data_IF_386491767314
#
_entry.id   IF_386491767314
#
_cell.length_a   1.000
_cell.length_b   1.000
_cell.length_c   1.000
_cell.angle_alpha   90.00
_cell.angle_beta   90.00
_cell.angle_gamma   90.00
#
_symmetry.space_group_name_H-M   'P 1'
#
loop_
_entity.id
_entity.type
_entity.pdbx_description
1 polymer ?
#
# COMPACT_ATOMS: atom_id res chain seq x y z
N UNK A 1 -33.37 56.16 3.70
CA UNK A 1 -33.04 55.30 2.22
C UNK A 1 -32.52 54.15 2.78
N UNK A 2 -32.75 53.45 2.75
CA UNK A 2 -32.18 51.59 3.31
C UNK A 2 -31.36 51.41 1.97
N UNK A 3 -29.65 51.54 1.79
CA UNK A 3 -29.32 50.31 0.97
C UNK A 3 -29.31 48.88 1.87
N UNK A 4 -29.82 48.41 1.38
CA UNK A 4 -29.79 46.54 1.45
C UNK A 4 -28.32 46.49 0.79
N UNK A 5 -27.41 45.87 1.30
CA UNK A 5 -26.47 45.13 0.60
C UNK A 5 -26.74 43.59 0.72
N UNK A 6 -26.98 43.52 -0.54
CA UNK A 6 -27.10 41.79 -0.69
C UNK A 6 -26.07 41.23 -0.86
N UNK A 7 -25.71 40.13 0.49
CA UNK A 7 -24.42 39.69 0.33
C UNK A 7 -24.39 38.62 -0.36
N UNK A 8 -23.69 38.25 -1.77
CA UNK A 8 -24.06 37.05 -2.79
C UNK A 8 -23.17 35.80 -1.88
N UNK A 9 -24.22 34.97 -1.21
CA UNK A 9 -23.72 33.47 -0.80
C UNK A 9 -23.41 32.84 -2.14
N UNK A 10 -21.69 32.61 -2.41
CA UNK A 10 -21.55 31.42 -3.21
C UNK A 10 -21.33 30.45 -2.85
N UNK A 11 -22.82 29.23 -3.54
CA UNK A 11 -22.44 27.92 -3.30
C UNK A 11 -21.79 27.34 -3.81
N UNK A 12 -20.26 26.84 -3.72
CA UNK A 12 -19.95 25.81 -4.41
C UNK A 12 -20.51 24.07 -4.31
N UNK A 13 -20.76 23.64 -5.19
CA UNK A 13 -21.75 22.70 -5.06
C UNK A 13 -20.74 21.60 -6.36
N UNK A 14 -19.96 20.61 -5.76
CA UNK A 14 -19.33 19.40 -6.67
C UNK A 14 -20.10 18.19 -6.88
N UNK A 15 -20.23 18.10 -7.80
CA UNK A 15 -21.07 17.26 -8.40
C UNK A 15 -19.86 15.93 -8.94
N UNK A 16 -20.16 14.53 -7.78
CA UNK A 16 -19.23 13.64 -7.54
C UNK A 16 -19.74 12.82 -8.29
N UNK A 17 -19.67 11.64 -9.62
CA UNK A 17 -19.71 10.79 -10.17
C UNK A 17 -18.69 9.75 -9.93
N UNK A 18 -18.87 8.71 -8.50
CA UNK A 18 -17.98 7.72 -8.83
C UNK A 18 -18.70 6.29 -9.14
N UNK A 19 -18.15 6.13 -10.33
CA UNK A 19 -18.53 4.64 -10.99
C UNK A 19 -17.97 3.68 -10.19
N UNK A 20 -18.26 2.74 -9.19
CA UNK A 20 -17.93 1.22 -9.27
C UNK A 20 -18.59 0.32 -9.31
N UNK A 21 -17.61 -0.03 -10.74
CA UNK A 21 -18.31 -1.00 -11.64
C UNK A 21 -18.74 -2.53 -10.43
N UNK A 22 -19.93 -2.53 -10.59
CA UNK A 22 -20.58 -3.82 -9.64
C UNK A 22 -21.52 -3.24 -8.78
N UNK A 23 -22.07 -2.11 -8.20
CA UNK A 23 -22.86 -1.75 -7.17
C UNK A 23 -23.02 0.09 -7.46
N UNK A 24 -24.30 -0.09 -8.28
CA UNK A 24 -24.24 1.26 -8.78
C UNK A 24 -24.55 2.30 -7.89
N UNK A 25 -23.80 3.22 -7.55
CA UNK A 25 -23.74 4.64 -6.63
C UNK A 25 -23.85 6.02 -7.61
N UNK A 26 -25.01 6.27 -7.63
CA UNK A 26 -25.36 7.93 -8.06
C UNK A 26 -24.93 8.86 -6.63
N UNK A 27 -23.84 9.58 -6.43
CA UNK A 27 -24.05 10.79 -5.75
C UNK A 27 -24.17 11.84 -6.92
N UNK A 28 -25.41 12.30 -6.42
CA UNK A 28 -25.70 13.56 -6.89
C UNK A 28 -25.75 14.70 -5.91
N UNK A 29 -24.68 15.51 -6.69
CA UNK A 29 -24.50 16.90 -6.25
C UNK A 29 -25.31 17.83 -6.86
N UNK A 30 -26.05 18.84 -6.47
CA UNK A 30 -26.76 19.66 -7.56
C UNK A 30 -25.72 21.20 -7.27
N UNK A 31 -25.50 22.03 -8.39
CA UNK A 31 -24.84 23.05 -8.68
C UNK A 31 -26.23 24.06 -8.70
N UNK A 32 -25.57 24.99 -7.83
CA UNK A 32 -26.16 26.54 -8.00
C UNK A 32 -25.11 27.23 -9.16
N UNK A 33 -25.77 27.98 -10.20
CA UNK A 33 -24.78 29.18 -10.76
C UNK A 33 -24.82 30.42 -10.09
N UNK A 34 -23.55 30.37 -9.16
CA UNK A 34 -23.61 31.76 -9.47
C UNK A 34 -21.84 31.99 -9.82
N UNK A 35 -21.70 32.51 -11.46
CA UNK A 35 -20.44 33.00 -11.93
C UNK A 35 -19.71 34.34 -10.91
N UNK A 36 -18.44 34.12 -10.93
CA UNK A 36 -17.44 35.41 -11.42
C UNK A 36 -15.90 35.30 -10.94
N UNK A 37 -14.95 34.82 -11.07
CA UNK A 37 -13.78 34.70 -10.51
C UNK A 37 -12.92 34.91 -10.01
N UNK A 38 -12.46 33.46 -9.36
CA UNK A 38 -11.87 32.56 -8.80
C UNK A 38 -10.47 32.26 -9.72
N UNK A 39 -9.31 32.98 -9.30
CA UNK A 39 -7.83 32.22 -9.88
C UNK A 39 -7.50 30.90 -10.16
N UNK A 40 -6.58 30.69 -11.16
CA UNK A 40 -6.30 29.11 -11.61
C UNK A 40 -5.94 28.62 -10.06
N UNK A 41 -5.36 29.04 -8.88
CA UNK A 41 -4.77 28.47 -8.17
C UNK A 41 -5.95 27.34 -7.10
N UNK A 42 -7.71 28.30 -7.30
CA UNK A 42 -8.70 27.70 -6.70
C UNK A 42 -9.24 26.41 -7.18
N UNK A 43 -9.23 26.31 -8.62
CA UNK A 43 -9.78 25.55 -9.49
C UNK A 43 -9.21 24.05 -8.58
N UNK A 44 -7.76 24.35 -8.53
CA UNK A 44 -6.84 22.62 -8.39
C UNK A 44 -7.49 22.04 -6.57
N UNK A 45 -7.82 23.02 -6.01
CA UNK A 45 -7.80 22.44 -4.63
C UNK A 45 -9.12 21.80 -4.47
N UNK A 46 -10.21 22.43 -5.54
CA UNK A 46 -11.51 21.96 -5.73
C UNK A 46 -11.39 20.65 -6.25
N UNK A 47 -10.60 19.57 -6.52
CA UNK A 47 -10.59 18.71 -6.88
C UNK A 47 -10.21 17.09 -5.70
N UNK A 48 -9.80 17.94 -4.68
CA UNK A 48 -8.95 17.32 -3.47
C UNK A 48 -10.17 17.54 -2.37
N UNK A 49 -10.84 16.30 -1.82
CA UNK A 49 -10.90 15.94 -0.49
C UNK A 49 -9.99 15.63 1.23
N UNK A 50 -10.29 16.71 1.89
CA UNK A 50 -9.47 16.22 3.21
C UNK A 50 -10.57 16.14 4.06
N UNK A 51 -10.32 15.18 4.73
CA UNK A 51 -10.90 15.15 6.61
C UNK A 51 -10.43 16.42 7.40
N UNK A 52 -11.31 16.31 8.59
CA UNK A 52 -10.81 17.40 9.77
C UNK A 52 -9.39 16.99 10.45
N UNK A 53 -8.75 16.01 10.36
CA UNK A 53 -7.26 15.79 10.39
C UNK A 53 -6.18 16.35 9.58
N UNK A 54 -6.68 16.81 8.28
CA UNK A 54 -5.71 16.56 7.64
C UNK A 54 -5.71 16.10 6.21
N UNK A 55 -5.96 14.78 6.46
CA UNK A 55 -5.83 13.61 5.62
C UNK A 55 -6.41 13.83 4.13
N UNK A 56 -5.86 13.52 3.11
CA UNK A 56 -6.19 13.95 1.74
C UNK A 56 -7.02 11.79 1.96
N UNK A 57 -8.78 12.46 1.40
CA UNK A 57 -9.49 11.17 1.48
C UNK A 57 -9.93 10.95 0.18
N UNK A 58 -9.92 11.82 -0.91
CA UNK A 58 -10.10 11.85 -2.33
C UNK A 58 -9.68 12.98 -2.91
N UNK A 59 -9.25 12.39 -4.14
CA UNK A 59 -8.94 13.49 -5.56
C UNK A 59 -10.03 12.71 -6.87
N UNK A 60 -10.48 13.58 -7.63
CA UNK A 60 -11.24 13.94 -8.36
C UNK A 60 -10.89 14.34 -9.16
N UNK A 61 -9.94 15.02 -9.75
CA UNK A 61 -9.39 15.50 -10.88
C UNK A 61 -8.83 14.87 -12.06
N UNK A 62 -8.52 15.32 -12.80
CA UNK A 62 -8.27 14.68 -14.28
C UNK A 62 -7.10 14.49 -15.01
N UNK A 63 -6.14 15.10 -13.99
CA UNK A 63 -4.73 15.08 -14.08
C UNK A 63 -4.01 14.11 -14.24
N UNK A 64 -3.20 13.51 -14.78
CA UNK A 64 -2.13 12.37 -14.26
C UNK A 64 -0.89 12.65 -13.77
N UNK A 65 -0.45 13.81 -13.54
CA UNK A 65 0.46 14.25 -12.99
C UNK A 65 -0.17 15.00 -11.43
N UNK A 66 0.26 14.44 -10.45
CA UNK A 66 -0.10 15.38 -9.05
C UNK A 66 0.38 15.81 -8.24
N UNK A 67 0.46 17.03 -8.03
CA UNK A 67 1.48 17.86 -6.99
C UNK A 67 0.54 18.00 -5.66
N UNK A 68 0.17 17.19 -4.53
CA UNK A 68 -0.83 17.31 -3.64
C UNK A 68 -0.19 18.59 -3.03
N UNK A 69 -1.05 19.38 -2.26
CA UNK A 69 -0.57 20.77 -1.28
C UNK A 69 0.04 20.60 -0.11
N UNK A 70 0.88 21.23 0.60
CA UNK A 70 1.26 20.69 1.54
C UNK A 70 0.30 21.26 2.63
N UNK A 71 -0.35 23.00 2.40
CA UNK A 71 -1.58 23.05 3.10
C UNK A 71 -2.69 23.19 2.18
N UNK A 72 -3.74 23.19 2.87
CA UNK A 72 -5.15 23.62 2.16
C UNK A 72 -5.57 24.56 3.24
N UNK A 73 -6.48 25.94 2.55
CA UNK A 73 -7.36 26.61 3.72
C UNK A 73 -9.13 26.77 2.86
N UNK A 74 -9.67 26.36 4.04
CA UNK A 74 -10.88 26.05 3.47
C UNK A 74 -11.71 27.33 3.27
N UNK A 75 -11.75 27.79 2.57
CA UNK A 75 -12.78 29.19 2.26
C UNK A 75 -13.86 28.44 1.60
N UNK A 76 -15.09 28.17 2.63
CA UNK A 76 -16.48 28.06 1.77
C UNK A 76 -16.95 27.43 2.92
N UNK A 77 -18.49 27.81 2.89
CA UNK A 77 -19.59 26.84 3.59
C UNK A 77 -19.94 25.89 2.68
N UNK A 78 -19.66 24.42 3.40
CA UNK A 78 -20.33 23.33 3.13
C UNK A 78 -21.43 23.37 3.95
N UNK A 79 -22.47 23.22 2.91
CA UNK A 79 -23.95 23.15 3.48
C UNK A 79 -23.94 21.98 3.45
N UNK A 80 -25.06 20.69 3.73
CA UNK A 80 -25.66 19.88 3.64
C UNK A 80 -24.78 18.80 2.38
N UNK A 81 -24.17 17.93 3.20
CA UNK A 81 -23.70 16.43 1.99
C UNK A 81 -24.65 15.59 2.04
N UNK A 82 -25.66 15.31 1.05
CA UNK A 82 -26.22 13.97 0.64
C UNK A 82 -25.63 12.93 0.27
N UNK A 83 -25.37 11.90 0.54
CA UNK A 83 -25.41 10.48 0.13
C UNK A 83 -26.76 9.60 -0.15
N UNK A 84 -26.87 9.34 -1.03
CA UNK A 84 -28.19 7.95 -1.58
C UNK A 84 -27.81 6.78 -2.05
N UNK A 85 -28.21 5.72 -1.54
CA UNK A 85 -28.16 4.07 -2.00
C UNK A 85 -29.30 3.48 -1.35
N UNK A 86 -29.00 2.24 -2.31
CA UNK A 86 -30.24 1.38 -2.15
C UNK A 86 -30.07 0.62 -1.03
N UNK A 87 -29.50 0.65 -0.23
CA UNK A 87 -28.93 0.02 1.16
C UNK A 87 -28.37 1.15 2.19
N UNK A 88 -28.78 0.79 3.39
CA UNK A 88 -28.56 1.62 4.72
C UNK A 88 -27.06 0.97 5.02
N UNK A 89 -26.99 -0.16 5.08
CA UNK A 89 -25.49 -0.40 5.40
C UNK A 89 -24.72 -0.27 4.98
N UNK A 90 -24.56 0.40 3.64
CA UNK A 90 -23.63 0.87 2.51
C UNK A 90 -23.62 2.13 2.72
N UNK A 91 -24.56 3.05 3.42
CA UNK A 91 -23.91 4.56 3.80
C UNK A 91 -23.71 4.57 4.73
N UNK A 92 -24.35 3.85 5.66
CA UNK A 92 -23.14 3.40 7.26
C UNK A 92 -21.94 3.13 7.38
N UNK A 93 -21.46 2.45 6.27
CA UNK A 93 -20.11 1.84 6.52
C UNK A 93 -19.43 2.84 5.29
N UNK A 94 -20.22 3.95 4.59
CA UNK A 94 -19.41 4.76 4.27
C UNK A 94 -18.81 6.02 4.93
N UNK A 95 -19.99 6.11 5.86
CA UNK A 95 -20.21 7.00 6.97
C UNK A 95 -18.56 7.05 7.68
N UNK A 96 -18.85 5.68 8.23
CA UNK A 96 -17.56 5.45 9.28
C UNK A 96 -16.38 5.30 8.68
N UNK A 97 -16.22 5.07 7.50
CA UNK A 97 -15.16 4.99 6.07
C UNK A 97 -14.37 6.25 6.43
N UNK A 98 -15.24 7.69 6.26
CA UNK A 98 -15.46 8.98 5.99
C UNK A 98 -14.80 9.50 7.24
N UNK A 99 -15.04 8.90 8.55
CA UNK A 99 -14.87 9.49 9.52
C UNK A 99 -16.20 10.21 10.47
N UNK A 100 -17.88 10.36 9.57
CA UNK A 100 -18.18 11.03 9.75
C UNK A 100 -19.28 10.73 11.12
N UNK A 101 -19.57 11.01 11.82
CA UNK A 101 -20.22 10.58 13.25
C UNK A 101 -21.28 11.13 13.38
N UNK A 102 -22.03 12.23 12.86
CA UNK A 102 -23.15 12.84 13.04
C UNK A 102 -23.74 13.25 11.90
N UNK A 103 -24.46 12.13 11.16
CA UNK A 103 -25.58 12.15 10.16
C UNK A 103 -26.91 11.67 10.09
N UNK A 104 -27.86 12.33 9.40
CA UNK A 104 -29.28 11.41 9.46
C UNK A 104 -29.10 10.73 8.35
N UNK A 105 -30.55 9.36 8.40
CA UNK A 105 -30.49 8.58 7.21
C UNK A 105 -32.05 9.04 6.60
N UNK A 106 -32.78 9.03 5.74
CA UNK A 106 -33.63 9.34 5.57
C UNK A 106 -33.92 8.22 4.32
N UNK A 107 -35.01 7.08 4.77
CA UNK A 107 -35.33 6.38 3.69
C UNK A 107 -36.74 7.11 2.72
N UNK A 108 -36.27 7.42 1.46
CA UNK A 108 -37.00 7.67 -0.09
C UNK A 108 -37.37 6.21 -0.25
N UNK A 109 -37.71 4.91 0.31
CA UNK A 109 -38.31 3.96 -0.48
C UNK A 109 -39.29 4.36 -1.14
N UNK A 110 -39.75 3.87 -2.57
CA UNK A 110 -40.82 3.59 -3.13
C UNK A 110 -40.86 3.02 -4.16
N UNK A 111 -42.46 3.35 -4.93
CA UNK A 111 -42.35 2.82 -6.01
C UNK A 111 -41.92 4.23 -7.41
N UNK A 112 -41.00 3.40 -8.23
CA UNK A 112 -41.09 3.79 -9.71
C UNK A 112 -41.57 3.09 -10.86
N UNK A 113 -41.22 3.49 -12.09
CA UNK A 113 -42.08 2.91 -13.57
C UNK A 113 -40.64 3.05 -14.18
N UNK A 114 -40.44 1.54 -14.33
CA UNK A 114 -39.35 0.64 -15.01
C UNK A 114 -39.40 1.18 -16.53
N UNK A 115 -38.44 1.37 -17.83
CA UNK A 115 -38.54 1.18 -19.24
C UNK A 115 -39.56 0.79 -20.17
N UNK A 116 -39.95 -0.17 -19.18
CA UNK A 116 -41.61 -1.10 -19.97
C UNK A 116 -42.73 -0.58 -19.53
N UNK A 117 -42.85 0.56 -18.46
CA UNK A 117 -43.73 0.83 -18.00
C UNK A 117 -44.33 -0.01 -16.72
N UNK A 118 -44.08 -0.63 -16.24
CA UNK A 118 -44.22 -1.25 -14.78
C UNK A 118 -43.48 -0.90 -13.51
N UNK A 119 -44.70 -0.99 -12.60
CA UNK A 119 -44.05 -0.03 -11.20
C UNK A 119 -43.28 -1.36 -10.62
N UNK A 120 -42.39 -0.58 -10.40
CA UNK A 120 -41.24 -1.52 -9.26
C UNK A 120 -41.04 -0.60 -7.83
N UNK A 121 -40.84 -1.53 -6.97
CA UNK A 121 -40.09 -1.01 -5.68
C UNK A 121 -38.84 -0.87 -5.68
N UNK A 122 -38.67 0.50 -5.29
CA UNK A 122 -37.28 1.09 -4.83
C UNK A 122 -36.98 0.79 -3.83
N UNK A 123 -35.50 0.64 -3.10
CA UNK A 123 -35.11 0.66 -1.87
C UNK A 123 -34.42 2.17 -2.16
N UNK A 124 -34.70 3.20 -1.08
CA UNK A 124 -33.95 4.45 -1.30
C UNK A 124 -33.15 5.17 -0.55
N UNK A 125 -32.25 4.80 0.06
CA UNK A 125 -31.92 5.67 1.12
C UNK A 125 -31.32 7.00 0.93
N UNK A 126 -31.13 8.21 1.53
CA UNK A 126 -30.41 9.40 1.85
C UNK A 126 -29.59 9.62 2.79
N UNK A 127 -28.51 9.67 3.26
CA UNK A 127 -27.80 9.73 4.14
C UNK A 127 -27.47 11.28 4.07
N UNK A 128 -27.30 12.29 5.15
CA UNK A 128 -27.11 13.71 4.91
C UNK A 128 -26.60 14.13 6.38
N UNK A 129 -25.30 15.04 6.23
CA UNK A 129 -24.51 15.22 7.66
C UNK A 129 -24.43 16.91 6.77
N UNK A 130 -24.38 17.32 8.31
CA UNK A 130 -23.32 18.76 8.31
C UNK A 130 -21.88 18.73 8.22
N UNK A 131 -21.27 19.48 7.28
CA UNK A 131 -19.39 19.61 8.06
C UNK A 131 -19.55 20.54 8.35
N UNK A 132 -19.34 20.87 9.55
CA UNK A 132 -18.85 22.20 10.15
C UNK A 132 -17.63 23.09 9.30
N UNK A 133 -18.13 24.34 9.22
CA UNK A 133 -17.24 25.32 8.72
C UNK A 133 -15.84 25.34 9.69
N UNK A 134 -14.79 26.02 8.88
CA UNK A 134 -13.64 26.46 9.21
C UNK A 134 -13.41 27.90 8.97
N UNK A 135 -12.75 28.36 10.06
CA UNK A 135 -13.06 30.33 9.88
C UNK A 135 -12.17 30.38 8.82
N UNK A 136 -11.94 31.55 7.91
CA UNK A 136 -11.62 31.98 7.48
C UNK A 136 -10.18 32.30 7.87
N UNK A 137 -9.13 31.74 7.47
CA UNK A 137 -8.22 32.45 7.73
C UNK A 137 -6.97 31.02 7.99
N UNK A 138 -7.35 29.91 8.70
CA UNK A 138 -6.12 29.28 8.64
C UNK A 138 -5.84 27.95 8.04
N UNK A 139 -4.72 28.02 7.29
CA UNK A 139 -4.29 26.76 6.70
C UNK A 139 -3.86 25.48 7.47
N UNK A 140 -4.59 24.77 7.40
CA UNK A 140 -4.35 23.21 7.50
C UNK A 140 -3.11 22.50 6.77
N UNK A 141 -2.46 21.79 7.41
CA UNK A 141 -1.46 21.24 6.79
C UNK A 141 -2.19 19.59 6.78
N UNK A 142 -1.46 18.99 5.11
CA UNK A 142 -1.50 17.70 5.10
C UNK A 142 -0.70 16.80 5.25
N UNK A 143 -1.44 16.24 6.75
CA UNK A 143 -0.51 15.06 7.06
C UNK A 143 -0.82 13.88 7.22
N UNK A 144 -1.19 13.53 5.95
CA UNK A 144 -1.69 12.05 5.35
C UNK A 144 -2.67 11.97 4.45
N UNK A 145 -2.12 10.56 3.74
CA UNK A 145 -3.30 10.04 2.60
C UNK A 145 -4.08 9.19 3.24
N UNK A 146 -5.61 9.08 3.09
CA UNK A 146 -6.31 8.24 4.17
C UNK A 146 -6.38 7.13 3.06
N UNK A 147 -7.41 6.06 3.47
CA UNK A 147 -7.17 4.42 3.05
C UNK A 147 -8.30 4.99 1.79
N UNK A 148 -7.60 4.70 0.79
CA UNK A 148 -8.74 4.19 -0.54
C UNK A 148 -9.03 5.22 -1.29
N UNK A 149 -7.68 6.65 -1.04
CA UNK A 149 -7.87 8.00 -1.23
C UNK A 149 -7.51 8.32 -3.31
N UNK A 150 -6.90 7.05 -3.37
CA UNK A 150 -7.10 7.33 -4.98
C UNK A 150 -6.96 5.44 -6.01
N UNK A 151 -7.49 4.63 -4.81
CA UNK A 151 -7.99 3.58 -4.77
C UNK A 151 -8.60 3.36 -6.29
N UNK A 152 -7.86 2.48 -7.08
CA UNK A 152 -8.88 2.05 -8.54
C UNK A 152 -7.98 3.42 -9.73
N UNK A 153 -7.24 4.72 -9.37
CA UNK A 153 -7.26 5.48 -10.43
C UNK A 153 -5.93 5.16 -11.53
N UNK A 154 -6.67 4.39 -12.28
CA UNK A 154 -5.80 4.04 -13.80
C UNK A 154 -5.21 5.14 -14.59
N UNK A 155 -5.82 6.67 -14.25
CA UNK A 155 -5.22 7.87 -15.15
C UNK A 155 -4.05 8.21 -14.82
N UNK A 156 -3.74 8.30 -13.23
CA UNK A 156 -2.38 8.75 -12.29
C UNK A 156 -1.21 8.15 -12.72
N UNK A 157 0.20 8.61 -13.46
CA UNK A 157 1.15 8.55 -13.71
C UNK A 157 2.26 8.95 -12.80
N UNK A 158 2.03 9.89 -11.83
CA UNK A 158 2.79 10.51 -11.22
C UNK A 158 2.28 11.35 -9.73
N UNK A 159 3.03 11.45 -8.72
CA UNK A 159 2.37 11.92 -7.48
C UNK A 159 3.48 12.78 -6.92
N UNK A 160 3.23 13.65 -6.39
CA UNK A 160 4.18 14.37 -5.27
C UNK A 160 3.44 14.89 -4.15
N UNK A 161 4.13 14.38 -3.27
CA UNK A 161 3.89 14.56 -1.96
C UNK A 161 4.00 15.70 -0.91
N UNK A 162 4.03 16.08 -0.27
CA UNK A 162 4.52 17.27 0.51
C UNK A 162 5.57 16.57 1.94
N UNK A 163 6.02 17.36 2.12
CA UNK A 163 7.03 16.77 3.39
C UNK A 163 6.27 16.48 4.77
N UNK A 164 4.98 17.30 4.98
CA UNK A 164 3.98 17.22 6.05
C UNK A 164 3.70 15.46 6.10
N UNK A 165 3.39 15.13 4.64
CA UNK A 165 2.70 13.75 4.89
C UNK A 165 3.60 12.77 5.68
N UNK A 166 2.91 12.20 6.43
CA UNK A 166 3.60 11.06 7.90
C UNK A 166 2.79 9.85 7.40
N UNK A 167 1.74 9.37 7.05
CA UNK A 167 1.02 7.96 6.73
C UNK A 167 0.32 8.35 5.49
N UNK A 168 0.88 6.74 4.76
CA UNK A 168 -0.12 6.67 3.53
C UNK A 168 -1.17 5.72 3.77
N UNK A 169 -2.59 5.71 3.84
CA UNK A 169 -3.65 4.92 4.79
C UNK A 169 -3.51 3.69 3.86
N UNK A 170 -4.75 2.50 4.21
CA UNK A 170 -4.67 1.48 3.95
C UNK A 170 -5.17 1.18 2.18
N UNK A 171 -4.49 0.68 1.04
CA UNK A 171 -4.99 1.00 -0.26
C UNK A 171 -5.69 2.07 -0.70
N UNK A 172 -4.52 3.29 -0.18
CA UNK A 172 -4.75 4.42 -0.87
C UNK A 172 -4.65 4.56 -2.23
N UNK A 173 -3.20 3.98 -2.90
CA UNK A 173 -3.27 4.07 -4.43
C UNK A 173 -3.40 2.20 -4.83
N UNK A 174 -4.05 1.46 -4.09
CA UNK A 174 -4.33 0.28 -4.68
C UNK A 174 -4.69 0.40 -5.89
N UNK A 175 -4.81 -0.33 -6.99
CA UNK A 175 -5.14 -0.60 -8.13
C UNK A 175 -4.31 0.56 -9.17
N UNK A 176 -3.90 1.42 -8.34
CA UNK A 176 -3.23 3.02 -9.63
C UNK A 176 -2.09 2.22 -10.79
N UNK A 177 -2.54 1.40 -11.89
CA UNK A 177 -2.25 0.44 -12.78
C UNK A 177 -1.09 1.27 -13.65
N UNK A 178 -1.13 3.13 -13.65
CA UNK A 178 -0.29 3.60 -14.39
C UNK A 178 0.42 4.35 -13.75
N UNK A 179 0.33 4.29 -12.36
CA UNK A 179 1.47 4.90 -11.27
C UNK A 179 2.56 4.60 -11.59
N UNK A 180 4.00 5.21 -12.33
CA UNK A 180 5.25 5.13 -12.61
C UNK A 180 6.36 5.30 -11.36
N UNK A 181 5.88 6.75 -11.20
CA UNK A 181 7.11 7.47 -9.98
C UNK A 181 5.98 8.35 -8.71
N UNK A 182 6.59 8.05 -7.59
CA UNK A 182 5.90 9.05 -6.31
C UNK A 182 6.91 9.04 -5.35
N UNK A 183 7.13 10.18 -4.68
CA UNK A 183 8.45 10.53 -4.05
C UNK A 183 7.30 10.02 -2.64
N UNK A 184 8.67 9.57 -1.75
CA UNK A 184 8.53 9.16 -0.24
C UNK A 184 9.12 10.84 0.58
N UNK A 185 8.30 11.18 0.99
CA UNK A 185 8.68 12.24 1.72
C UNK A 185 9.68 12.00 2.88
N UNK A 186 10.93 12.75 4.04
CA UNK A 186 11.37 12.26 4.57
C UNK A 186 10.69 12.21 6.06
N UNK A 187 9.65 12.44 5.88
CA UNK A 187 9.13 12.58 7.54
C UNK A 187 7.79 11.42 7.61
N UNK A 188 7.95 10.83 6.32
CA UNK A 188 7.07 9.35 6.00
C UNK A 188 7.50 8.27 7.32
N UNK A 189 6.30 7.72 7.81
CA UNK A 189 6.56 6.95 8.96
C UNK A 189 5.89 5.84 8.96
N UNK A 190 4.83 5.65 8.17
CA UNK A 190 3.84 4.63 7.87
C UNK A 190 3.45 4.37 6.37
N UNK A 191 3.50 3.61 6.14
CA UNK A 191 2.86 2.80 4.68
C UNK A 191 1.66 1.11 5.41
N UNK A 192 0.70 2.05 5.26
CA UNK A 192 -0.28 0.82 5.56
C UNK A 192 -0.68 0.12 4.88
N UNK A 193 -1.59 -1.19 5.29
CA UNK A 193 -1.44 -2.71 4.22
C UNK A 193 -2.41 -1.89 2.96
N UNK A 194 -1.76 -2.80 1.80
CA UNK A 194 -1.85 -2.55 0.69
C UNK A 194 -2.28 -1.45 -0.36
N UNK A 195 -1.28 -0.35 0.71
CA UNK A 195 -1.26 0.66 0.09
C UNK A 195 -0.64 0.76 -1.38
N UNK A 196 -0.03 0.35 -2.10
CA UNK A 196 0.15 0.56 -3.62
C UNK A 196 0.23 -0.95 -4.35
N UNK A 197 -0.36 -1.51 -3.74
CA UNK A 197 -0.97 -2.95 -3.98
C UNK A 197 -1.43 -2.80 -5.61
N UNK A 198 -0.75 -3.45 -6.79
CA UNK A 198 -1.19 -3.51 -7.99
C UNK A 198 -0.77 -2.31 -9.01
N UNK A 199 0.50 -1.81 -7.87
CA UNK A 199 0.54 -0.22 -8.78
C UNK A 199 1.77 -0.90 -9.67
N UNK A 200 1.47 -1.45 -10.91
CA UNK A 200 1.95 -2.38 -11.85
C UNK A 200 2.94 -1.78 -12.36
N UNK A 201 2.93 -0.09 -12.54
CA UNK A 201 4.05 0.47 -13.67
C UNK A 201 4.86 1.08 -12.58
N UNK A 202 4.78 0.85 -11.31
CA UNK A 202 6.00 1.98 -10.42
C UNK A 202 7.30 1.24 -10.22
N UNK A 203 8.27 1.92 -10.94
CA UNK A 203 9.60 1.47 -11.16
C UNK A 203 11.00 1.59 -9.98
N UNK A 204 10.12 2.07 -8.95
CA UNK A 204 11.07 2.25 -7.79
C UNK A 204 10.29 2.77 -6.76
N UNK A 205 10.89 2.64 -5.30
CA UNK A 205 10.58 2.65 -4.30
C UNK A 205 11.85 3.18 -3.09
N UNK A 206 11.99 4.54 -3.08
CA UNK A 206 12.67 5.14 -2.47
C UNK A 206 12.46 5.70 -0.91
N UNK A 207 11.98 4.59 0.14
CA UNK A 207 11.70 4.95 1.42
C UNK A 207 12.37 5.62 2.32
N UNK A 208 12.09 6.52 2.75
CA UNK A 208 12.93 7.11 3.84
C UNK A 208 13.20 6.45 5.52
N UNK A 209 14.39 6.47 6.03
CA UNK A 209 14.70 5.65 7.31
C UNK A 209 14.01 5.90 7.83
N UNK A 210 13.01 7.01 8.62
CA UNK A 210 11.96 7.18 9.03
C UNK A 210 10.70 5.94 9.05
N UNK A 211 10.60 5.53 8.35
CA UNK A 211 9.43 4.41 8.26
C UNK A 211 9.68 3.68 9.38
N UNK A 212 9.06 3.23 9.75
CA UNK A 212 8.85 2.02 11.00
C UNK A 212 7.53 0.93 10.70
N UNK A 213 7.09 1.54 9.67
CA UNK A 213 6.10 -0.28 9.40
C UNK A 213 5.51 0.62 7.96
N UNK A 214 5.68 -1.04 7.21
CA UNK A 214 5.20 -1.41 5.62
C UNK A 214 4.63 -2.74 5.92
N UNK A 215 2.97 -2.21 5.55
CA UNK A 215 1.87 -3.25 6.17
C UNK A 215 2.25 -4.56 4.92
N UNK A 216 1.12 -5.54 5.31
CA UNK A 216 1.14 -6.44 4.50
C UNK A 216 0.54 -5.73 3.10
N UNK A 217 0.97 -6.44 1.89
CA UNK A 217 0.84 -6.45 0.33
C UNK A 217 0.85 -5.28 -0.06
N UNK A 218 1.86 -4.58 0.57
CA UNK A 218 2.03 -2.66 0.56
C UNK A 218 2.08 -2.46 -0.75
N UNK A 219 2.88 -3.66 -1.35
CA UNK A 219 3.96 -3.23 -2.86
C UNK A 219 3.59 -4.25 -3.59
N UNK A 220 2.45 -5.40 -3.07
CA UNK A 220 2.07 -6.68 -3.72
C UNK A 220 1.88 -5.97 -5.33
N UNK A 221 2.04 -7.29 -6.19
CA UNK A 221 1.72 -6.83 -7.56
C UNK A 221 2.75 -5.08 -8.50
N UNK A 222 4.02 -5.24 -7.54
CA UNK A 222 4.49 -3.80 -8.20
C UNK A 222 5.34 -4.40 -9.56
N UNK A 223 4.97 -5.21 -10.21
CA UNK A 223 5.52 -5.47 -11.34
C UNK A 223 6.44 -5.41 -11.70
N UNK A 224 6.70 -3.44 -12.15
CA UNK A 224 8.27 -3.07 -12.70
C UNK A 224 8.73 -2.68 -11.78
N UNK A 225 8.50 -2.73 -10.45
CA UNK A 225 9.64 -2.26 -9.12
C UNK A 225 10.74 -3.08 -9.80
N UNK A 226 11.77 -2.14 -10.08
CA UNK A 226 13.31 -2.63 -9.91
C UNK A 226 14.02 -2.80 -8.63
N UNK A 227 13.81 -1.92 -7.87
CA UNK A 227 14.59 -1.12 -6.81
C UNK A 227 14.02 -1.10 -5.97
N UNK A 228 14.05 -1.32 -4.85
CA UNK A 228 13.61 -0.59 -3.31
C UNK A 228 14.47 -0.49 -2.21
N UNK A 229 14.61 0.51 -1.01
CA UNK A 229 15.34 0.32 -0.54
C UNK A 229 14.60 0.07 1.06
N UNK A 230 15.14 -0.70 1.98
CA UNK A 230 14.25 -1.13 2.90
C UNK A 230 14.49 -0.50 4.01
N UNK A 231 13.64 0.73 4.77
CA UNK A 231 13.60 1.59 5.87
C UNK A 231 14.75 0.49 7.08
N UNK A 232 15.86 1.54 7.54
CA UNK A 232 16.62 0.86 8.75
C UNK A 232 15.61 0.68 10.11
N UNK A 233 14.48 1.40 10.15
CA UNK A 233 13.68 1.29 11.60
C UNK A 233 12.63 0.38 12.08
N UNK A 234 12.44 -0.46 10.45
CA UNK A 234 11.60 -1.55 10.42
C UNK A 234 11.98 -3.25 11.20
N UNK A 235 10.93 -3.20 12.08
CA UNK A 235 11.40 -4.73 12.10
C UNK A 235 11.01 -6.02 11.90
N UNK A 236 10.15 -6.18 11.22
CA UNK A 236 9.69 -7.38 9.91
C UNK A 236 9.26 -6.69 8.56
N UNK A 237 9.56 -7.53 7.82
CA UNK A 237 9.00 -7.07 6.38
C UNK A 237 7.74 -8.16 6.71
N UNK A 238 6.32 -7.75 6.30
CA UNK A 238 5.37 -8.24 6.69
C UNK A 238 4.97 -9.31 5.22
N UNK A 239 3.82 -9.71 5.51
CA UNK A 239 3.31 -10.63 4.40
C UNK A 239 3.07 -10.20 2.85
N UNK A 240 4.09 -11.14 2.19
CA UNK A 240 3.39 -10.50 0.22
C UNK A 240 3.62 -9.25 0.22
N UNK A 241 4.05 -8.22 1.16
CA UNK A 241 4.94 -7.09 1.17
C UNK A 241 5.31 -6.98 -0.51
N UNK A 242 6.23 -7.96 -0.52
CA UNK A 242 6.83 -7.45 -2.28
C UNK A 242 6.24 -8.81 -3.02
N UNK A 243 5.41 -9.60 -2.78
CA UNK A 243 5.29 -11.14 -3.67
C UNK A 243 4.96 -9.66 -5.26
N UNK A 244 5.27 -10.36 -6.56
CA UNK A 244 5.01 -10.60 -7.59
C UNK A 244 5.63 -9.01 -8.14
N UNK A 245 6.73 -8.67 -7.12
CA UNK A 245 7.54 -7.23 -7.94
C UNK A 245 8.38 -8.42 -9.10
N UNK A 246 8.12 -8.61 -9.76
CA UNK A 246 9.05 -9.55 -11.21
C UNK A 246 10.03 -8.76 -11.10
N UNK A 247 9.96 -7.56 -11.50
CA UNK A 247 11.72 -7.00 -11.96
C UNK A 247 12.59 -6.39 -11.02
N UNK A 248 12.09 -7.00 -9.65
CA UNK A 248 12.72 -6.57 -8.15
C UNK A 248 14.46 -7.17 -8.24
N UNK A 249 15.75 -6.54 -8.50
CA UNK A 249 16.83 -7.52 -8.77
C UNK A 249 17.14 -7.49 -7.77
N UNK A 250 17.48 -6.91 -6.63
CA UNK A 250 18.69 -6.98 -5.65
C UNK A 250 17.57 -6.60 -4.22
N UNK A 251 18.06 -7.00 -3.03
CA UNK A 251 17.07 -6.25 -1.79
C UNK A 251 18.19 -6.37 -1.00
N UNK A 252 18.42 -5.43 0.07
CA UNK A 252 19.27 -5.58 1.18
C UNK A 252 18.17 -5.81 2.28
N UNK A 253 18.17 -6.48 3.09
CA UNK A 253 17.48 -6.79 4.52
C UNK A 253 18.18 -5.93 6.00
N UNK A 254 17.44 -4.90 6.39
CA UNK A 254 18.45 -4.73 7.26
C UNK A 254 18.41 -5.53 8.98
N UNK A 255 19.81 -4.61 9.08
CA UNK A 255 19.88 -5.43 10.54
C UNK A 255 18.77 -5.49 11.90
N UNK A 256 17.69 -4.43 11.80
CA UNK A 256 16.87 -4.52 12.91
C UNK A 256 15.84 -5.59 12.00
N UNK A 257 15.89 -6.27 10.73
CA UNK A 257 14.81 -6.79 10.50
C UNK A 257 15.01 -8.30 11.60
N UNK A 258 13.88 -8.93 12.28
CA UNK A 258 13.97 -10.25 12.51
C UNK A 258 13.36 -11.06 11.97
N UNK A 259 12.17 -10.68 10.86
CA UNK A 259 10.87 -12.09 10.61
C UNK A 259 10.89 -11.61 9.00
N UNK A 260 11.40 -11.82 8.02
CA UNK A 260 10.82 -11.54 6.92
C UNK A 260 9.10 -12.86 6.77
N UNK A 261 7.99 -12.16 6.29
CA UNK A 261 6.80 -12.95 6.58
C UNK A 261 7.03 -14.03 4.93
N UNK A 262 5.33 -14.43 5.50
CA UNK A 262 4.97 -15.26 4.38
C UNK A 262 4.96 -14.68 2.83
N UNK A 263 5.16 -15.56 2.01
CA UNK A 263 5.27 -14.89 0.76
C UNK A 263 5.58 -13.39 0.45
N UNK A 264 6.67 -12.99 1.17
CA UNK A 264 6.88 -11.71 1.10
C UNK A 264 7.59 -11.05 -0.16
N UNK A 265 8.44 -12.21 -0.62
CA UNK A 265 8.91 -11.77 -1.72
C UNK A 265 8.63 -13.03 -2.78
N UNK A 266 7.82 -13.77 -2.66
CA UNK A 266 7.27 -15.03 -4.02
C UNK A 266 6.93 -13.97 -5.05
N UNK A 267 7.53 -15.22 -5.94
CA UNK A 267 7.82 -15.20 -7.44
C UNK A 267 8.24 -13.86 -7.67
N UNK A 268 9.05 -13.31 -6.85
CA UNK A 268 10.19 -12.34 -7.37
C UNK A 268 11.34 -12.46 -8.57
N UNK A 269 10.81 -13.15 -9.39
CA UNK A 269 11.42 -13.77 -10.93
C UNK A 269 12.55 -13.33 -11.02
N UNK A 270 12.95 -11.91 -10.93
CA UNK A 270 14.40 -11.30 -11.64
C UNK A 270 15.13 -11.66 -10.06
N UNK A 271 14.71 -11.26 -9.07
CA UNK A 271 15.85 -11.05 -7.70
C UNK A 271 16.62 -12.04 -7.69
N UNK A 272 18.11 -11.61 -8.21
CA UNK A 272 19.71 -12.37 -7.93
C UNK A 272 20.08 -12.30 -7.27
N UNK A 273 20.04 -11.02 -6.15
CA UNK A 273 20.63 -11.10 -4.88
C UNK A 273 19.94 -10.42 -4.39
N UNK A 274 20.18 -11.19 -2.51
CA UNK A 274 19.41 -10.56 -1.61
C UNK A 274 20.60 -10.96 -0.49
N UNK A 275 20.60 -9.33 0.48
CA UNK A 275 21.83 -9.27 1.17
C UNK A 275 20.79 -9.49 2.46
N UNK A 276 21.63 -10.44 3.72
CA UNK A 276 21.19 -10.70 4.64
C UNK A 276 22.09 -10.53 5.43
N UNK A 277 21.67 -8.87 6.27
CA UNK A 277 22.37 -8.46 7.54
C UNK A 277 22.09 -9.10 9.01
N UNK A 278 23.31 -9.01 9.57
CA UNK A 278 23.09 -9.56 11.15
C UNK A 278 21.81 -9.09 11.79
N UNK A 279 20.85 -10.21 12.73
CA UNK A 279 19.74 -9.56 12.78
C UNK A 279 18.71 -10.64 12.80
N UNK A 280 18.61 -10.71 11.60
CA UNK A 280 17.48 -11.70 10.79
C UNK A 280 17.62 -13.05 11.84
N UNK A 281 16.54 -13.64 12.13
CA UNK A 281 16.02 -15.00 12.97
C UNK A 281 15.44 -15.96 12.16
N UNK A 282 14.07 -15.54 11.82
CA UNK A 282 13.10 -16.44 11.46
C UNK A 282 12.66 -15.70 9.53
N UNK A 283 12.60 -16.77 8.80
CA UNK A 283 12.28 -17.32 7.27
C UNK A 283 11.10 -17.21 7.40
N UNK A 284 9.75 -16.80 6.45
CA UNK A 284 8.53 -17.61 7.14
C UNK A 284 8.44 -18.05 5.56
N UNK A 285 7.11 -19.12 5.45
CA UNK A 285 7.04 -20.02 4.55
C UNK A 285 6.62 -19.39 3.17
N UNK A 286 7.20 -19.92 2.48
CA UNK A 286 7.43 -19.38 0.92
C UNK A 286 7.96 -18.20 0.53
N UNK A 287 8.52 -17.01 1.19
CA UNK A 287 8.96 -16.10 1.68
C UNK A 287 9.75 -15.86 -0.14
N UNK A 288 10.41 -16.64 -0.44
CA UNK A 288 11.17 -16.34 -1.87
C UNK A 288 11.11 -17.46 -2.82
N UNK A 289 9.83 -18.33 -2.98
CA UNK A 289 8.86 -19.19 -3.57
C UNK A 289 9.41 -18.55 -5.12
N UNK A 290 10.06 -19.60 -6.04
CA UNK A 290 9.84 -18.99 -7.61
C UNK A 290 10.89 -17.69 -8.09
N UNK A 291 11.94 -17.31 -6.94
CA UNK A 291 13.24 -16.68 -6.93
C UNK A 291 13.90 -17.20 -7.94
N UNK A 292 13.43 -17.28 -8.95
CA UNK A 292 14.31 -18.34 -10.53
C UNK A 292 15.59 -17.38 -10.58
N UNK A 293 16.00 -16.30 -10.13
CA UNK A 293 17.34 -15.91 -10.73
C UNK A 293 18.05 -15.37 -9.23
N UNK A 294 17.79 -16.08 -8.44
CA UNK A 294 18.54 -16.13 -6.93
C UNK A 294 19.85 -17.21 -7.40
N UNK A 295 20.72 -16.77 -7.00
CA UNK A 295 21.94 -17.46 -7.39
C UNK A 295 22.67 -18.18 -6.08
N UNK A 296 23.12 -17.54 -4.67
CA UNK A 296 23.10 -17.53 -4.02
C UNK A 296 22.37 -17.32 -2.53
N UNK A 297 22.77 -17.89 -1.37
CA UNK A 297 22.17 -17.19 -0.41
C UNK A 297 23.55 -17.24 0.88
N UNK A 298 23.56 -16.20 1.62
CA UNK A 298 24.62 -16.08 2.75
C UNK A 298 23.40 -15.89 3.72
N UNK A 299 23.23 -17.04 4.28
CA UNK A 299 22.58 -16.85 6.08
C UNK A 299 23.38 -16.44 6.93
N UNK A 300 23.15 -14.93 7.66
CA UNK A 300 23.86 -14.90 8.80
C UNK A 300 23.76 -15.58 10.23
N UNK A 301 24.77 -15.79 10.92
CA UNK A 301 24.45 -16.20 12.22
C UNK A 301 23.71 -16.38 13.18
N UNK A 302 22.54 -15.35 13.01
CA UNK A 302 21.52 -14.95 13.63
C UNK A 302 20.21 -15.96 13.38
N UNK A 303 20.37 -16.42 12.10
CA UNK A 303 19.31 -16.96 11.25
C UNK A 303 19.13 -18.66 12.07
N UNK A 304 18.13 -18.92 12.71
CA UNK A 304 17.44 -20.14 13.66
C UNK A 304 16.73 -20.97 12.74
N UNK A 305 15.88 -20.21 12.14
CA UNK A 305 14.66 -21.06 11.27
C UNK A 305 14.48 -20.48 9.88
N UNK A 306 13.90 -21.74 9.07
CA UNK A 306 13.64 -21.36 7.86
C UNK A 306 11.96 -22.30 7.50
N UNK A 307 11.73 -21.84 7.23
CA UNK A 307 10.05 -22.59 7.15
C UNK A 307 10.06 -23.52 5.78
N UNK A 308 8.50 -23.64 5.31
CA UNK A 308 8.53 -24.60 4.37
C UNK A 308 8.50 -23.83 3.22
N UNK A 309 9.01 -24.18 2.10
CA UNK A 309 9.39 -23.93 0.72
C UNK A 309 9.94 -22.60 0.66
N UNK A 310 10.90 -21.96 1.53
CA UNK A 310 11.41 -20.98 1.80
C UNK A 310 11.60 -20.37 0.67
N UNK A 311 12.96 -21.11 -0.23
CA UNK A 311 13.65 -21.11 -1.78
C UNK A 311 12.84 -21.79 -2.29
N UNK A 312 12.02 -22.51 -2.43
CA UNK A 312 11.37 -23.47 -3.45
C UNK A 312 11.51 -22.80 -4.87
N UNK A 313 11.74 -23.89 -5.69
CA UNK A 313 12.22 -23.43 -6.94
C UNK A 313 12.99 -22.14 -7.60
N UNK A 314 13.40 -22.14 -6.45
CA UNK A 314 15.08 -20.80 -6.95
C UNK A 314 15.61 -21.98 -7.25
N UNK A 315 15.27 -21.92 -8.99
CA UNK A 315 16.20 -23.13 -9.76
C UNK A 315 17.29 -22.19 -10.28
N UNK A 316 17.88 -21.24 -10.30
CA UNK A 316 19.35 -20.80 -10.17
C UNK A 316 19.80 -20.82 -9.28
N UNK A 317 19.51 -20.98 -7.68
CA UNK A 317 20.34 -21.28 -6.40
C UNK A 317 20.74 -22.54 -6.43
N UNK A 318 22.07 -22.48 -6.46
CA UNK A 318 23.08 -23.54 -6.79
C UNK A 318 24.44 -23.08 -5.17
N UNK A 319 24.39 -22.01 -4.22
CA UNK A 319 24.95 -22.08 -3.42
C UNK A 319 24.22 -21.60 -2.15
N UNK A 320 24.59 -22.27 -1.24
CA UNK A 320 23.61 -21.96 0.08
C UNK A 320 24.83 -21.68 1.13
N UNK A 321 25.04 -20.46 2.30
CA UNK A 321 26.21 -20.11 2.78
C UNK A 321 25.45 -20.08 4.63
N UNK A 322 25.72 -21.01 5.34
CA UNK A 322 24.86 -21.23 6.69
C UNK A 322 25.68 -20.95 7.74
N UNK A 323 25.90 -18.93 8.30
CA UNK A 323 26.94 -19.01 9.21
C UNK A 323 26.42 -19.17 11.11
N UNK A 324 25.71 -20.14 10.75
CA UNK A 324 24.78 -19.70 12.67
C UNK A 324 25.49 -20.65 12.72
N UNK A 325 25.81 -20.70 14.30
CA UNK A 325 26.85 -21.51 15.13
C UNK A 325 26.00 -22.78 15.69
N UNK A 326 24.97 -22.79 15.48
CA UNK A 326 23.47 -23.92 15.99
C UNK A 326 23.43 -24.47 14.43
N UNK A 327 22.99 -26.09 14.47
CA UNK A 327 22.19 -26.54 13.65
C UNK A 327 21.38 -25.74 12.92
N UNK A 328 21.04 -25.00 11.68
CA UNK A 328 19.64 -24.13 11.61
C UNK A 328 18.31 -25.10 11.12
N UNK A 329 17.94 -24.83 11.78
CA UNK A 329 15.89 -25.21 11.62
C UNK A 329 15.18 -25.18 10.31
N UNK A 330 15.39 -26.04 9.33
CA UNK A 330 14.47 -25.69 8.32
C UNK A 330 13.41 -26.54 8.07
N UNK A 331 12.38 -26.87 7.32
CA UNK A 331 11.14 -27.27 7.21
C UNK A 331 11.34 -27.85 6.14
N UNK A 332 10.35 -28.62 5.34
CA UNK A 332 9.97 -29.25 4.52
C UNK A 332 10.40 -28.33 2.68
N UNK A 333 10.62 -28.98 2.13
CA UNK A 333 11.26 -28.27 0.76
C UNK A 333 11.96 -26.54 1.03
N UNK A 334 12.17 -26.46 1.98
CA UNK A 334 12.45 -24.88 2.70
C UNK A 334 14.44 -24.58 1.62
N UNK A 335 15.00 -25.75 1.09
CA UNK A 335 15.99 -24.97 -0.44
C UNK A 335 15.23 -25.96 -1.36
N UNK A 336 15.77 -25.70 -2.89
CA UNK A 336 15.24 -26.09 -3.69
C UNK A 336 16.45 -27.54 -3.97
N UNK A 337 16.08 -27.96 -4.89
CA UNK A 337 16.47 -29.84 -5.45
C UNK A 337 18.03 -29.20 -6.88
N UNK A 338 18.15 -28.29 -6.70
CA UNK A 338 19.04 -27.57 -7.72
C UNK A 338 20.54 -26.86 -6.97
N UNK A 339 20.21 -26.98 -5.62
CA UNK A 339 21.46 -26.71 -5.01
C UNK A 339 23.00 -27.90 -4.93
N UNK A 340 23.85 -27.25 -5.09
CA UNK A 340 24.76 -27.69 -5.64
C UNK A 340 26.13 -27.89 -4.14
N UNK A 341 26.36 -27.02 -3.55
CA UNK A 341 26.43 -26.74 -2.24
C UNK A 341 26.33 -26.38 -1.39
N UNK A 342 26.67 -26.44 -0.13
CA UNK A 342 25.84 -25.91 1.20
C UNK A 342 26.96 -25.87 2.21
N UNK A 343 27.28 -24.93 2.30
CA UNK A 343 28.48 -24.45 3.35
C UNK A 343 27.82 -24.72 4.85
N UNK A 344 28.71 -25.22 5.58
CA UNK A 344 27.59 -24.71 6.96
C UNK A 344 29.07 -25.02 8.08
N UNK A 345 28.90 -24.52 9.45
CA UNK A 345 29.96 -24.55 10.53
C UNK A 345 30.77 -25.81 10.33
N UNK A 346 32.15 -26.00 10.40
CA UNK A 346 32.99 -27.13 10.53
C UNK A 346 32.68 -28.22 11.40
N UNK A 347 32.69 -27.47 12.83
CA UNK A 347 32.34 -27.96 14.02
C UNK A 347 30.94 -28.79 13.79
N UNK A 348 29.70 -28.34 13.22
CA UNK A 348 28.95 -29.06 13.02
C UNK A 348 28.50 -30.11 11.93
N UNK A 349 29.48 -29.93 10.75
CA UNK A 349 29.01 -30.72 9.40
C UNK A 349 28.74 -32.32 9.67
N UNK A 350 29.54 -32.52 10.58
CA UNK A 350 28.93 -34.31 10.77
C UNK A 350 27.61 -33.82 11.96
N UNK A 351 26.97 -33.39 12.53
CA UNK A 351 25.46 -32.96 13.29
C UNK A 351 24.62 -33.51 12.00
N UNK A 352 24.81 -32.23 11.11
CA UNK A 352 23.65 -31.61 10.38
C UNK A 352 22.82 -33.22 9.39
N UNK A 353 23.11 -34.13 9.28
CA UNK A 353 22.89 -35.23 8.72
C UNK A 353 21.56 -36.23 10.05
N UNK A 354 21.81 -35.78 11.11
CA UNK A 354 20.44 -36.44 12.05
C UNK A 354 19.81 -35.50 12.66
N UNK A 355 19.48 -34.09 11.98
CA UNK A 355 18.19 -33.55 11.69
C UNK A 355 17.12 -33.77 10.78
N UNK A 356 15.82 -33.37 11.26
CA UNK A 356 14.90 -33.69 10.10
C UNK A 356 15.35 -32.79 8.82
N UNK A 357 14.93 -33.00 7.95
CA UNK A 357 15.38 -32.23 6.51
C UNK A 357 16.52 -32.26 6.15
N UNK A 358 17.60 -32.32 6.87
CA UNK A 358 18.74 -31.67 6.44
C UNK A 358 19.56 -33.60 5.90
N UNK A 359 18.97 -34.43 6.18
CA UNK A 359 19.30 -35.67 5.44
C UNK A 359 19.11 -35.83 3.97
N UNK A 360 18.62 -34.87 3.34
CA UNK A 360 18.32 -35.15 2.21
C UNK A 360 19.56 -34.56 1.38
N UNK A 361 20.25 -33.60 1.50
CA UNK A 361 21.20 -33.02 1.64
C UNK A 361 22.85 -32.87 1.99
N UNK A 362 22.60 -34.24 2.80
CA UNK A 362 24.24 -34.38 3.34
C UNK A 362 25.40 -34.66 2.19
N UNK A 363 25.07 -35.11 0.90
CA UNK A 363 25.99 -35.49 0.42
C UNK A 363 26.21 -33.81 -0.82
N UNK A 364 25.71 -32.71 -0.24
CA UNK A 364 26.09 -31.12 -0.58
C UNK A 364 26.97 -30.39 0.13
N UNK A 365 27.06 -31.00 1.90
CA UNK A 365 27.34 -30.35 2.69
C UNK A 365 28.97 -29.97 2.66
N UNK A 366 29.27 -28.77 3.06
CA UNK A 366 30.85 -28.31 3.17
C UNK A 366 31.33 -27.99 4.16
N UNK A 367 32.35 -27.87 4.55
CA UNK A 367 32.62 -27.00 5.65
C UNK A 367 32.98 -25.53 5.25
N UNK A 368 32.63 -24.53 6.32
CA UNK A 368 32.68 -23.25 6.17
C UNK A 368 34.34 -22.47 5.36
N UNK A 369 34.90 -23.26 6.18
CA UNK A 369 36.75 -23.30 5.73
C UNK A 369 36.72 -23.34 4.31
N UNK A 370 36.70 -24.36 3.50
CA UNK A 370 37.14 -24.26 2.24
C UNK A 370 35.91 -22.78 1.62
N UNK A 371 35.05 -21.94 2.13
CA UNK A 371 34.89 -21.11 1.29
C UNK A 371 35.77 -19.94 1.18
N UNK A 372 36.63 -19.90 2.49
CA UNK A 372 37.41 -18.77 2.53
C UNK A 372 38.93 -18.89 1.48
N UNK A 373 39.22 -19.85 1.02
CA UNK A 373 40.09 -19.75 0.07
C UNK A 373 40.02 -20.25 -1.18
N UNK A 374 38.88 -19.98 -1.37
CA UNK A 374 38.52 -19.85 -3.11
C UNK A 374 38.33 -18.36 -3.40
#
# INVERSE_FOLDING_TARGET
MEEKSKGNSISIVMILLAIVIGFGFVIGLTQTSGANNLNNTNKEISNYVFDDDGKLIAYYGDKTEIEIPATYSLSGVVEEVKMSSNSIYTLVDRANTLGIRNYKIVNETGNITDEYGNVVYQEKYTLTYEKKQTIEGDDYQVTGIAANAFMNNTKITSITLPETVTTIGNQAFAGCTQLKTINFPANLERIENSAFYNCRMLTEANLPDNITYIGSQAFQQCQNLRSVNIPKNITMIYDLTFSNCINLTEVEIPSNVRTIGYEAFYNCHNLHSVKFNVGLQRIQNMAFYNCYSLTEIDLPTTVTQLQSQVFYRCTALSRVIVRTPNILNISNSALPYEVLEIYVPDERIADYPNYSYWYEYQHLLRPLSELEVA
#
